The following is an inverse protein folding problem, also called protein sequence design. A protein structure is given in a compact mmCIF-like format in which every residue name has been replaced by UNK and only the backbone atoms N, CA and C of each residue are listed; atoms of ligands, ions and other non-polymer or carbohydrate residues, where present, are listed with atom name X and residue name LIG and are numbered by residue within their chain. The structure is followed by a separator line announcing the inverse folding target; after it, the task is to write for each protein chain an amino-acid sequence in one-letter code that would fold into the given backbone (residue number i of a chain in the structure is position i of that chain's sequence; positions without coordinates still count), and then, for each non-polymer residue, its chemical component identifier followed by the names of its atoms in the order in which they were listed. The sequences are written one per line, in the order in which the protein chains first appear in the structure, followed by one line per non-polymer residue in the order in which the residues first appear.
data_IF_623451705948
#
_entry.id   IF_623451705948
#
_cell.length_a   1.000
_cell.length_b   1.000
_cell.length_c   1.000
_cell.angle_alpha   90.00
_cell.angle_beta   90.00
_cell.angle_gamma   90.00
#
_symmetry.space_group_name_H-M   'P 1'
#
loop_
_entity.id
_entity.type
_entity.pdbx_description
1 polymer ?
#
# COMPACT_ATOMS: atom_id res chain seq x y z
N UNK A 1 -30.78 -9.08 -20.13
CA UNK A 1 -29.80 -8.66 -19.27
C UNK A 1 -28.79 -9.72 -18.97
N UNK A 2 -27.63 -9.95 -19.71
CA UNK A 2 -26.64 -11.43 -20.23
C UNK A 2 -25.93 -11.44 -18.64
N UNK A 3 -26.32 -12.26 -18.31
CA UNK A 3 -25.74 -12.88 -16.93
C UNK A 3 -24.04 -12.72 -16.86
N UNK A 4 -23.65 -13.17 -17.77
CA UNK A 4 -21.51 -12.95 -17.52
C UNK A 4 -21.31 -11.62 -17.45
N UNK A 5 -21.95 -10.87 -18.34
CA UNK A 5 -21.85 -9.44 -18.49
C UNK A 5 -21.88 -8.85 -17.17
N UNK A 6 -23.03 -9.12 -16.43
CA UNK A 6 -23.11 -8.88 -14.90
C UNK A 6 -22.11 -8.74 -13.97
N UNK A 7 -21.89 -10.20 -14.04
CA UNK A 7 -20.78 -10.78 -13.16
C UNK A 7 -19.81 -10.56 -13.79
N UNK A 8 -19.14 -10.23 -14.64
CA UNK A 8 -17.80 -9.08 -14.91
C UNK A 8 -18.06 -7.94 -14.51
N UNK A 9 -18.83 -6.98 -14.76
CA UNK A 9 -19.04 -6.09 -14.32
C UNK A 9 -18.83 -5.71 -12.40
N UNK A 10 -20.06 -6.81 -11.55
CA UNK A 10 -19.81 -6.64 -10.33
C UNK A 10 -18.38 -7.38 -9.68
N UNK A 11 -17.13 -8.36 -10.74
CA UNK A 11 -16.29 -8.82 -10.38
C UNK A 11 -15.46 -7.67 -10.38
N UNK A 12 -15.30 -6.99 -11.35
CA UNK A 12 -14.56 -5.80 -11.72
C UNK A 12 -14.90 -4.19 -10.35
N UNK A 13 -15.84 -4.23 -10.26
CA UNK A 13 -16.73 -3.16 -9.13
C UNK A 13 -15.91 -3.43 -7.72
N UNK A 14 -15.64 -4.80 -7.30
CA UNK A 14 -15.19 -5.44 -6.13
C UNK A 14 -14.01 -5.14 -5.92
N UNK A 15 -12.78 -5.41 -7.36
CA UNK A 15 -11.34 -5.57 -7.46
C UNK A 15 -11.05 -3.98 -7.14
N UNK A 16 -11.96 -3.18 -8.32
CA UNK A 16 -11.49 -1.78 -8.16
C UNK A 16 -11.95 -0.64 -7.20
N UNK A 17 -13.18 -1.35 -6.24
CA UNK A 17 -13.36 -0.47 -4.55
C UNK A 17 -12.47 -1.33 -3.63
N UNK A 18 -11.68 -2.49 -3.77
CA UNK A 18 -11.01 -3.11 -3.16
C UNK A 18 -9.73 -2.29 -2.82
N UNK A 19 -8.77 -1.99 -4.26
CA UNK A 19 -7.90 -1.41 -4.97
C UNK A 19 -7.86 0.37 -4.48
N UNK A 20 -9.02 0.75 -4.46
CA UNK A 20 -9.29 1.74 -3.67
C UNK A 20 -9.08 2.17 -2.15
N UNK A 21 -9.84 1.71 -1.65
CA UNK A 21 -9.94 1.14 -0.13
C UNK A 21 -8.31 0.93 0.52
N UNK A 22 -7.89 -0.07 -0.01
CA UNK A 22 -6.35 -0.37 0.20
C UNK A 22 -5.67 0.56 0.15
N UNK A 23 -5.37 1.37 -0.87
CA UNK A 23 -5.13 2.79 -0.84
C UNK A 23 -5.42 3.51 -0.33
N UNK A 24 -6.46 4.05 -0.08
CA UNK A 24 -7.08 4.85 0.88
C UNK A 24 -6.27 4.74 2.36
N UNK A 25 -6.62 3.30 2.65
CA UNK A 25 -5.83 2.45 3.83
C UNK A 25 -4.33 3.00 4.34
N UNK A 26 -3.48 2.48 3.44
CA UNK A 26 -2.02 2.14 3.22
C UNK A 26 -1.84 4.51 3.20
N UNK A 27 -2.13 5.11 2.49
CA UNK A 27 -2.25 6.52 2.81
C UNK A 27 -2.47 7.19 4.07
N UNK A 28 -3.55 6.39 4.67
CA UNK A 28 -4.32 7.23 5.68
C UNK A 28 -3.22 7.17 6.88
N UNK A 29 -2.81 5.37 7.20
CA UNK A 29 -1.74 5.36 8.01
C UNK A 29 -0.49 5.26 8.07
N UNK A 30 -0.26 5.32 6.85
CA UNK A 30 1.24 5.89 6.79
C UNK A 30 1.49 7.18 7.12
N UNK A 31 0.52 8.17 6.71
CA UNK A 31 0.50 9.50 7.21
C UNK A 31 -0.17 10.22 8.94
N UNK A 32 -0.26 9.12 9.16
CA UNK A 32 -1.09 9.71 10.88
C UNK A 32 0.46 8.91 11.64
N UNK A 33 0.92 7.84 10.97
CA UNK A 33 2.17 7.46 11.63
C UNK A 33 3.10 8.06 11.56
N UNK A 34 3.57 8.83 9.95
CA UNK A 34 4.72 9.52 9.97
C UNK A 34 4.85 11.12 10.13
N UNK A 35 3.12 11.36 10.99
CA UNK A 35 3.11 12.52 12.09
C UNK A 35 3.04 11.96 13.12
N UNK A 36 3.56 11.32 13.50
CA UNK A 36 3.61 10.79 15.08
C UNK A 36 2.04 10.79 15.75
N UNK A 37 0.98 11.20 15.11
CA UNK A 37 -0.53 10.80 15.65
C UNK A 37 -0.40 9.12 16.07
N UNK A 38 -0.17 8.07 15.17
CA UNK A 38 -0.22 6.47 15.16
C UNK A 38 0.74 6.52 16.17
N UNK A 39 0.62 6.17 17.50
CA UNK A 39 1.79 5.43 18.48
C UNK A 39 2.38 4.16 17.63
N UNK A 40 3.46 4.08 17.83
CA UNK A 40 3.86 2.63 17.75
C UNK A 40 3.18 1.26 18.35
N UNK A 41 2.63 0.47 17.81
CA UNK A 41 1.62 -0.25 17.89
C UNK A 41 2.24 -1.93 17.39
N UNK A 42 1.09 -3.19 17.55
CA UNK A 42 1.20 -4.00 17.50
C UNK A 42 0.87 -4.82 16.48
N UNK A 43 -0.58 -3.74 16.14
CA UNK A 43 -1.65 -3.90 15.37
C UNK A 43 -1.57 -3.16 13.88
N UNK A 44 -1.43 -2.06 13.63
CA UNK A 44 -1.64 -1.33 12.80
C UNK A 44 0.02 -0.83 12.22
N UNK A 45 0.54 -0.82 10.82
CA UNK A 45 1.20 0.37 10.67
C UNK A 45 2.57 -0.58 10.09
N UNK A 46 3.30 -0.38 9.41
CA UNK A 46 4.64 -1.16 8.63
C UNK A 46 5.60 -1.76 10.05
N UNK A 47 5.40 -3.09 10.57
CA UNK A 47 6.12 -3.58 11.86
C UNK A 47 7.37 -4.29 11.27
N UNK A 48 7.96 -3.75 11.22
CA UNK A 48 10.12 -4.54 10.97
C UNK A 48 10.05 -4.65 12.22
N UNK A 49 11.27 -5.27 12.98
CA UNK A 49 12.02 -4.92 13.83
C UNK A 49 12.89 -3.69 13.95
N UNK A 50 13.31 -3.05 12.55
CA UNK A 50 13.58 -1.56 12.82
C UNK A 50 13.10 -0.71 13.06
N UNK A 51 11.52 -1.03 12.42
CA UNK A 51 10.64 -0.08 12.31
C UNK A 51 9.47 0.48 14.11
N UNK A 52 9.98 -0.81 14.58
CA UNK A 52 9.31 -1.42 16.10
C UNK A 52 10.51 -0.92 17.68
N UNK A 53 11.57 -0.39 17.01
CA UNK A 53 12.52 -0.49 17.84
C UNK A 53 12.38 0.30 18.85
N UNK A 54 12.47 1.89 18.41
CA UNK A 54 12.10 2.99 18.93
C UNK A 54 11.39 4.38 18.35
N UNK A 55 10.36 4.86 19.10
CA UNK A 55 9.52 5.88 18.16
C UNK A 55 9.69 6.63 17.42
N UNK A 56 11.33 7.21 17.81
CA UNK A 56 12.01 7.89 16.23
C UNK A 56 12.05 7.15 15.15
N UNK A 57 12.20 5.65 15.16
CA UNK A 57 12.74 4.83 13.69
C UNK A 57 11.10 4.44 13.79
N UNK A 58 10.22 4.56 14.48
CA UNK A 58 8.65 4.39 14.15
C UNK A 58 8.36 5.62 12.96
N UNK A 59 8.33 6.99 13.18
CA UNK A 59 8.07 7.90 12.60
C UNK A 59 8.73 7.87 11.37
N UNK A 60 10.12 7.75 11.13
CA UNK A 60 11.29 7.82 10.10
C UNK A 60 10.82 6.89 9.16
N UNK A 61 10.59 5.70 9.22
CA UNK A 61 10.61 4.59 8.59
C UNK A 61 8.71 4.93 7.95
N UNK A 62 7.80 5.46 8.56
CA UNK A 62 6.82 5.75 8.37
C UNK A 62 6.55 7.29 7.12
N UNK A 63 7.37 7.42 7.57
CA UNK A 63 7.80 9.04 6.73
C UNK A 63 8.15 8.75 5.44
N UNK A 64 9.14 7.87 5.33
CA UNK A 64 9.96 7.13 4.06
C UNK A 64 9.00 6.57 3.40
N UNK A 65 7.93 5.96 4.09
CA UNK A 65 6.93 5.00 3.33
C UNK A 65 5.79 5.84 2.54
N UNK A 66 5.76 6.83 3.48
CA UNK A 66 4.59 8.31 3.35
C UNK A 66 4.79 8.80 1.58
N UNK A 67 6.26 8.63 1.84
CA UNK A 67 7.06 9.55 0.28
C UNK A 67 6.65 9.19 -0.87
N UNK A 68 6.04 7.34 -0.34
CA UNK A 68 6.09 6.65 -1.35
C UNK A 68 4.66 5.69 -1.52
N UNK A 69 3.67 6.54 -1.22
CA UNK A 69 2.20 6.89 -1.57
C UNK A 69 1.84 6.98 -3.15
N UNK A 70 2.65 7.98 -3.53
CA UNK A 70 1.94 7.92 -4.96
C UNK A 70 1.92 6.65 -5.64
N UNK A 71 3.06 5.56 -5.37
CA UNK A 71 3.04 4.29 -6.19
C UNK A 71 1.62 3.56 -5.99
N UNK A 72 0.99 3.23 -4.55
CA UNK A 72 -0.36 2.95 -4.41
C UNK A 72 -1.19 3.66 -5.38
N UNK A 73 -1.40 4.99 -5.21
CA UNK A 73 -2.29 5.55 -5.95
C UNK A 73 -2.22 5.04 -7.48
N UNK A 74 -1.08 5.37 -7.57
CA UNK A 74 -0.67 5.36 -9.33
C UNK A 74 -1.07 3.51 -9.77
N UNK A 75 -1.19 2.47 -8.99
CA UNK A 75 -1.67 1.24 -8.97
C UNK A 75 -3.16 1.09 -8.63
N UNK A 76 -3.38 1.99 -8.06
CA UNK A 76 -5.03 1.92 -8.44
C UNK A 76 -6.12 2.68 -9.54
N UNK A 77 -5.38 3.62 -9.67
CA UNK A 77 -5.88 4.15 -10.76
C UNK A 77 -5.40 3.47 -12.19
N UNK A 78 -4.36 2.93 -12.21
CA UNK A 78 -4.02 1.78 -13.84
C UNK A 78 -4.89 0.21 -13.33
N UNK A 79 -5.23 -0.03 -12.21
CA UNK A 79 -6.43 -1.18 -11.48
C UNK A 79 -7.75 -0.68 -12.53
N UNK A 80 -8.03 0.83 -11.61
CA UNK A 80 -9.53 1.07 -12.44
C UNK A 80 -9.71 0.96 -13.68
N UNK A 81 -8.49 2.12 -14.46
CA UNK A 81 -8.75 1.86 -15.63
C UNK A 81 -8.42 0.29 -16.69
N UNK A 82 -7.68 -0.18 -16.35
CA UNK A 82 -7.53 -1.78 -16.92
C UNK A 82 -8.65 -2.48 -16.92
N UNK A 83 -9.95 -2.31 -15.43
CA UNK A 83 -10.67 -3.00 -15.32
C UNK A 83 -11.81 -2.90 -15.98
N UNK A 84 -11.92 -1.27 -16.36
CA UNK A 84 -12.88 -0.27 -16.99
C UNK A 84 -13.10 -0.82 -18.45
N UNK A 85 -11.74 -0.93 -19.11
CA UNK A 85 -11.18 -0.78 -20.37
C UNK A 85 -11.44 -2.56 -20.70
N UNK A 86 -11.83 -3.34 -19.60
CA UNK A 86 -11.52 -5.09 -19.73
C UNK A 86 -13.15 -5.21 -20.02
N UNK A 87 -13.87 -4.37 -18.87
CA UNK A 87 -15.48 -4.45 -18.78
C UNK A 87 -15.73 -3.88 -20.21
N UNK A 88 -16.00 -2.58 -20.55
CA UNK A 88 -16.25 -1.78 -22.00
C UNK A 88 -15.74 -2.85 -23.22
N UNK A 89 -14.40 -3.65 -23.49
CA UNK A 89 -14.12 -4.48 -24.26
C UNK A 89 -14.65 -6.04 -24.53
N UNK A 90 -15.99 -5.91 -23.34
CA UNK A 90 -16.64 -7.33 -23.21
C UNK A 90 -15.41 -8.50 -23.07
N UNK A 91 -14.16 -7.68 -22.21
CA UNK A 91 -13.67 -9.20 -21.62
C UNK A 91 -14.33 -10.12 -21.53
N UNK A 92 -13.89 -11.46 -21.11
CA UNK A 92 -14.34 -12.78 -20.21
C UNK A 92 -14.04 -12.12 -18.19
N UNK A 93 -14.82 -13.17 -17.90
CA UNK A 93 -14.95 -13.18 -16.30
C UNK A 93 -13.70 -13.56 -15.63
N UNK A 94 -12.81 -14.57 -16.21
CA UNK A 94 -11.72 -14.88 -16.19
C UNK A 94 -10.80 -14.28 -16.92
N UNK A 95 -10.85 -13.29 -17.73
CA UNK A 95 -9.54 -12.39 -18.12
C UNK A 95 -9.53 -11.05 -16.94
N UNK A 96 -10.85 -10.78 -16.69
CA UNK A 96 -10.59 -9.91 -15.68
C UNK A 96 -10.38 -10.50 -13.95
N UNK A 97 -10.63 -11.43 -14.07
CA UNK A 97 -9.84 -11.86 -12.83
C UNK A 97 -8.37 -12.12 -12.86
N UNK A 98 -8.21 -13.02 -14.07
CA UNK A 98 -6.21 -12.51 -14.32
C UNK A 98 -5.90 -11.22 -13.68
N UNK A 99 -6.57 -10.42 -14.54
CA UNK A 99 -5.91 -8.70 -14.26
C UNK A 99 -6.14 -8.34 -12.93
N UNK A 100 -7.37 -9.06 -12.34
CA UNK A 100 -7.66 -8.38 -10.69
C UNK A 100 -6.36 -9.06 -9.88
N UNK A 101 -6.29 -10.24 -9.95
CA UNK A 101 -4.81 -10.93 -9.37
C UNK A 101 -3.74 -10.46 -9.49
N UNK A 102 -3.32 -10.13 -10.95
CA UNK A 102 -1.78 -9.59 -11.44
C UNK A 102 -1.86 -8.15 -10.30
N UNK A 103 -2.83 -7.14 -10.76
CA UNK A 103 -2.96 -5.46 -9.90
C UNK A 103 -2.52 -6.20 -7.98
N UNK A 104 -3.29 -6.96 -7.77
CA UNK A 104 -3.36 -7.50 -6.11
C UNK A 104 -1.46 -8.04 -5.87
N UNK A 105 -0.72 -9.00 -7.33
CA UNK A 105 0.54 -8.94 -7.35
C UNK A 105 1.17 -7.88 -7.25
N UNK A 106 0.77 -7.21 -8.05
CA UNK A 106 1.24 -5.39 -8.01
C UNK A 106 1.54 -4.62 -6.98
N UNK A 107 0.38 -4.70 -6.01
CA UNK A 107 0.16 -3.88 -4.58
C UNK A 107 1.02 -4.45 -3.90
N UNK A 108 1.09 -5.56 -3.75
CA UNK A 108 1.73 -7.02 -3.11
C UNK A 108 3.07 -6.33 -2.90
N UNK A 109 3.86 -6.49 -4.01
CA UNK A 109 5.08 -6.32 -4.71
C UNK A 109 5.48 -4.61 -4.02
N UNK A 110 4.70 -3.58 -4.40
CA UNK A 110 4.95 -2.43 -4.40
C UNK A 110 5.10 -2.51 -2.20
N UNK A 111 4.43 -3.11 -1.42
CA UNK A 111 4.28 -3.18 -0.10
C UNK A 111 5.39 -3.79 0.49
N UNK A 112 5.74 -4.77 -0.28
CA UNK A 112 7.31 -4.96 0.09
C UNK A 112 8.46 -4.16 -0.03
N UNK A 113 8.32 -3.41 -0.88
CA UNK A 113 8.93 -2.65 -1.27
C UNK A 113 9.11 -1.31 -0.24
N UNK A 114 8.02 -0.79 0.01
CA UNK A 114 7.45 0.33 0.96
C UNK A 114 8.24 -0.03 2.46
N UNK A 115 7.91 -1.26 2.93
CA UNK A 115 8.39 -1.57 4.61
C UNK A 115 9.98 -1.95 4.42
N UNK A 116 10.71 -2.57 2.98
CA UNK A 116 11.86 -2.70 2.84
C UNK A 116 12.58 -1.28 3.04
N UNK A 117 11.64 -0.04 2.60
CA UNK A 117 11.99 1.24 2.19
C UNK A 117 12.36 2.37 3.85
N UNK A 118 10.68 1.58 4.40
CA UNK A 118 10.45 2.20 5.73
C UNK A 118 11.55 1.73 6.73
N UNK A 119 11.97 0.38 6.63
CA UNK A 119 12.84 -0.59 7.54
C UNK A 119 14.12 0.19 7.50
N UNK A 120 14.88 0.91 5.99
CA UNK A 120 15.92 1.65 6.28
C UNK A 120 16.47 2.47 6.57
N UNK A 121 15.09 3.66 6.47
CA UNK A 121 15.09 4.60 6.92
C UNK A 121 15.32 4.70 8.58
N UNK A 122 14.15 3.62 9.67
CA UNK A 122 14.11 3.83 11.25
C UNK A 122 15.86 2.93 11.11
N UNK A 123 16.46 2.61 10.53
CA UNK A 123 18.22 1.94 10.77
C UNK A 123 19.15 2.97 10.84
N UNK A 124 18.61 3.86 9.98
CA UNK A 124 19.16 5.32 9.78
C UNK A 124 18.73 6.14 10.89
N UNK A 125 17.90 6.70 11.43
CA UNK A 125 17.65 7.46 12.66
C UNK A 125 17.78 6.91 13.80
N UNK A 126 18.01 5.32 14.29
CA UNK A 126 18.87 4.96 15.19
C UNK A 126 20.40 5.57 15.48
N UNK A 127 21.37 5.32 14.85
CA UNK A 127 22.52 5.20 14.31
C UNK A 127 23.32 6.58 14.58
N UNK A 128 22.17 8.30 14.54
CA UNK A 128 22.24 9.41 14.61
C UNK A 128 21.96 9.34 16.29
N UNK A 129 20.21 8.61 16.76
CA UNK A 129 20.80 8.85 18.00
C UNK A 129 21.95 8.42 19.18
N UNK A 130 22.05 7.20 18.68
CA UNK A 130 23.34 6.67 19.38
C UNK A 130 24.60 7.75 19.47
N UNK A 131 24.77 8.55 18.34
CA UNK A 131 26.13 9.02 17.75
C UNK A 131 25.86 10.47 18.90
N UNK A 132 24.53 11.08 18.79
CA UNK A 132 23.87 12.06 19.69
C UNK A 132 24.39 11.84 21.37
N UNK A 133 24.67 10.57 21.36
CA UNK A 133 24.05 10.46 23.45
C UNK A 133 25.76 9.71 24.10
N UNK A 134 27.15 9.90 22.54
CA UNK A 134 28.35 9.70 22.75
C UNK A 134 29.17 11.17 23.29
N UNK A 135 28.91 12.15 22.35
CA UNK A 135 28.87 14.09 22.94
C UNK A 135 28.78 14.40 24.31
#
# INVERSE_FOLDING_TARGET
MNPDRDLTMVVAVIFGITHVGLTILMASVTSRAASGRLARNQWVGIRTPSTMRSDSAWVAGHRAAHRLVPLYVLNAVVACAALLVGVLSAFSVGAIMFIGIGLFATFTGISIYVAIAAGRAARSSDGNDDEKTER
#
